data_IF_796431803341
#
_entry.id   IF_796431803341
#
_cell.length_a   1.000
_cell.length_b   1.000
_cell.length_c   1.000
_cell.angle_alpha   90.00
_cell.angle_beta   90.00
_cell.angle_gamma   90.00
#
_symmetry.space_group_name_H-M   'P 1'
#
loop_
_entity.id
_entity.type
_entity.pdbx_description
1 polymer ?
#
# COMPACT_ATOMS: atom_id res chain seq x y z
N UNK A 1 11.53 -1.90 7.88
CA UNK A 1 10.66 -0.92 8.08
C UNK A 1 9.25 -1.29 7.30
N UNK A 2 8.15 -1.74 7.64
CA UNK A 2 6.97 -1.41 7.47
C UNK A 2 5.87 -0.45 7.98
N UNK A 3 5.28 0.60 7.49
CA UNK A 3 4.52 1.10 8.11
C UNK A 3 2.74 0.75 7.45
N UNK A 4 1.77 0.74 8.51
CA UNK A 4 0.07 0.49 7.84
C UNK A 4 -0.29 1.90 8.43
N UNK A 5 -1.18 2.46 7.34
CA UNK A 5 -2.00 3.28 7.36
C UNK A 5 -3.23 3.61 6.36
N UNK A 6 -3.86 4.70 7.01
CA UNK A 6 -5.07 4.69 6.00
C UNK A 6 -4.77 6.02 5.36
N UNK A 7 -5.18 6.52 4.32
CA UNK A 7 -4.69 7.80 3.38
C UNK A 7 -5.49 8.08 2.26
N UNK A 8 -5.83 9.33 1.96
CA UNK A 8 -6.76 9.74 0.92
C UNK A 8 -5.86 9.15 -0.21
N UNK A 9 -7.31 8.74 -1.37
CA UNK A 9 -7.09 7.98 -2.50
C UNK A 9 -6.87 8.83 -3.69
N UNK A 10 -5.72 9.55 -3.48
CA UNK A 10 -5.50 10.87 -5.12
C UNK A 10 -5.41 9.90 -6.60
N UNK A 11 -5.78 8.62 -6.45
CA UNK A 11 -5.47 7.95 -7.48
C UNK A 11 -6.78 7.50 -8.05
N UNK A 12 -7.92 7.36 -7.40
CA UNK A 12 -9.34 7.26 -7.86
C UNK A 12 -9.91 8.49 -7.91
N UNK A 13 -10.62 8.21 -9.93
CA UNK A 13 -11.52 9.64 -10.01
C UNK A 13 -12.63 9.45 -9.56
N UNK A 14 -12.49 9.61 -8.40
CA UNK A 14 -14.67 9.64 -7.62
C UNK A 14 -14.75 10.73 -7.31
N UNK A 15 -16.15 10.88 -7.54
CA UNK A 15 -16.54 12.40 -7.38
C UNK A 15 -16.31 12.36 -5.08
N UNK A 16 -16.31 11.57 -4.46
CA UNK A 16 -16.60 11.85 -3.13
C UNK A 16 -15.03 11.14 -2.85
N UNK A 17 -13.86 11.77 -1.70
CA UNK A 17 -12.87 11.70 -1.17
C UNK A 17 -13.15 9.78 -0.73
N UNK A 18 -12.12 9.39 -1.33
CA UNK A 18 -12.16 7.83 -0.68
C UNK A 18 -10.68 7.56 -0.30
N UNK A 19 -10.94 7.03 1.20
CA UNK A 19 -9.84 6.76 2.15
C UNK A 19 -9.31 5.30 1.91
N UNK A 20 -8.34 5.13 1.72
CA UNK A 20 -8.04 3.70 1.29
C UNK A 20 -6.82 3.56 2.46
N UNK A 21 -6.36 1.86 2.85
CA UNK A 21 -5.35 1.29 3.26
C UNK A 21 -4.05 1.21 3.01
N UNK A 22 -3.01 1.63 3.12
CA UNK A 22 -1.55 0.76 2.74
C UNK A 22 -0.82 0.27 3.56
N UNK A 23 0.01 -0.17 3.24
CA UNK A 23 1.30 -0.59 3.47
C UNK A 23 2.33 0.15 2.50
N UNK A 24 3.37 1.00 3.70
CA UNK A 24 4.82 1.33 2.85
C UNK A 24 5.84 0.65 4.00
N UNK A 25 6.80 0.78 3.19
CA UNK A 25 8.37 -0.05 3.48
C UNK A 25 9.19 0.96 3.30
N UNK A 26 9.92 1.34 4.25
CA UNK A 26 11.39 1.90 4.35
C UNK A 26 12.80 0.85 4.37
N UNK A 27 13.70 0.87 3.44
CA UNK A 27 15.23 0.43 4.20
C UNK A 27 15.75 1.24 5.37
N UNK A 28 15.80 0.20 6.47
CA UNK A 28 16.51 0.85 7.72
C UNK A 28 18.07 1.44 7.33
N UNK A 29 18.61 1.30 6.29
CA UNK A 29 19.78 2.11 5.93
C UNK A 29 20.15 2.92 5.09
N UNK A 30 18.16 3.58 4.37
CA UNK A 30 18.21 4.86 3.95
C UNK A 30 19.16 5.79 4.88
N UNK A 31 19.76 6.58 3.78
CA UNK A 31 20.36 7.73 4.29
C UNK A 31 20.08 9.15 3.29
N UNK A 32 19.34 8.40 2.55
CA UNK A 32 18.74 10.16 1.46
C UNK A 32 19.46 9.98 0.48
N UNK A 33 19.00 10.56 -0.40
CA UNK A 33 19.86 10.99 -1.35
C UNK A 33 20.96 12.25 -1.68
N UNK A 34 21.72 11.43 -2.48
CA UNK A 34 23.49 12.71 -2.59
C UNK A 34 22.85 14.26 -2.84
N UNK A 35 22.04 14.27 -3.82
CA UNK A 35 21.81 16.07 -3.90
C UNK A 35 20.19 16.22 -3.76
N UNK A 36 19.61 15.70 -4.71
CA UNK A 36 17.76 16.52 -4.70
C UNK A 36 17.36 15.51 -3.65
N UNK A 37 17.54 14.41 -2.68
CA UNK A 37 16.31 13.75 -2.07
C UNK A 37 17.41 13.89 -0.46
N UNK A 38 18.17 15.24 -0.51
CA UNK A 38 19.01 14.86 0.59
C UNK A 38 18.09 14.98 1.93
N UNK A 39 18.45 14.41 2.79
CA UNK A 39 17.23 14.09 4.16
C UNK A 39 16.32 13.12 3.99
N UNK A 40 15.86 13.01 2.35
CA UNK A 40 14.30 12.63 2.82
C UNK A 40 14.76 11.09 2.05
N UNK A 41 13.62 9.86 2.46
CA UNK A 41 13.48 8.67 1.87
C UNK A 41 14.04 8.47 0.33
N UNK A 42 14.56 7.85 0.06
CA UNK A 42 14.79 7.45 -1.39
C UNK A 42 14.80 5.62 -1.69
N UNK A 43 14.63 4.90 -0.53
CA UNK A 43 13.58 3.83 -0.31
C UNK A 43 12.00 3.22 -0.35
N UNK A 44 11.58 4.85 -0.10
CA UNK A 44 10.15 4.72 0.11
C UNK A 44 9.03 4.49 -0.49
N UNK A 45 8.59 3.00 -0.86
CA UNK A 45 7.34 3.14 -1.61
C UNK A 45 6.06 2.40 -0.47
N UNK A 46 4.83 2.49 -1.41
CA UNK A 46 3.59 2.26 -1.14
C UNK A 46 2.44 1.00 -1.60
N UNK A 47 2.16 0.38 -1.24
CA UNK A 47 1.38 -0.38 -2.06
C UNK A 47 -0.07 -0.39 -1.36
N UNK A 48 -1.25 -0.69 -1.78
CA UNK A 48 -3.10 -1.15 -1.44
C UNK A 48 -2.95 -1.58 -0.55
N UNK A 49 -3.51 -2.16 1.08
CA UNK A 49 -4.60 -3.47 1.14
C UNK A 49 -5.48 -3.34 0.88
N UNK A 50 -5.65 -4.64 -0.01
CA UNK A 50 -7.32 -4.81 -0.43
C UNK A 50 -7.87 -5.83 0.67
N UNK A 51 -8.88 -5.28 1.52
CA UNK A 51 -9.69 -6.12 2.34
C UNK A 51 -11.28 -6.19 1.58
N UNK A 52 -11.79 -7.29 0.95
CA UNK A 52 -13.11 -7.22 0.40
C UNK A 52 -14.24 -8.56 0.57
N UNK A 53 -15.04 -8.23 0.66
CA UNK A 53 -16.48 -9.36 -0.08
C UNK A 53 -16.89 -9.09 -1.08
N UNK A 54 -16.70 -9.80 -2.20
CA UNK A 54 -16.84 -9.41 -3.52
C UNK A 54 -18.77 -9.97 -4.03
N UNK A 55 -18.69 -11.07 -2.81
CA UNK A 55 -20.08 -11.52 -2.92
C UNK A 55 -20.95 -10.42 -2.46
N UNK A 56 -20.81 -9.17 -1.25
CA UNK A 56 -21.71 -8.03 -1.25
C UNK A 56 -21.04 -6.78 -1.63
N UNK A 57 -20.58 -6.81 -2.68
CA UNK A 57 -19.97 -5.88 -3.07
C UNK A 57 -18.97 -4.74 -2.17
N UNK A 58 -18.80 -5.50 -1.09
CA UNK A 58 -18.23 -4.72 0.02
C UNK A 58 -16.26 -4.17 0.05
N UNK A 59 -15.77 -2.86 0.13
CA UNK A 59 -14.19 -2.91 0.40
C UNK A 59 -14.43 -2.17 1.65
N UNK A 60 -13.38 -2.73 2.55
CA UNK A 60 -13.12 -2.57 3.89
C UNK A 60 -11.90 -1.52 3.46
N UNK A 61 -12.30 -0.05 3.40
CA UNK A 61 -10.94 0.54 2.89
C UNK A 61 -10.08 1.66 4.36
N UNK A 62 -10.98 1.81 5.26
CA UNK A 62 -10.05 2.32 6.57
C UNK A 62 -9.43 1.23 7.53
N UNK A 63 -8.56 1.43 7.45
CA UNK A 63 -7.72 0.36 8.34
C UNK A 63 -8.01 1.35 9.85
N UNK A 64 -8.49 0.15 11.07
CA UNK A 64 -8.14 0.72 12.36
C UNK A 64 -7.07 -0.02 13.12
N UNK A 65 -6.70 -1.14 12.45
CA UNK A 65 -5.40 -1.48 13.71
C UNK A 65 -4.69 -2.73 12.72
N UNK A 66 -3.35 -3.05 13.16
CA UNK A 66 -2.92 -4.04 12.36
C UNK A 66 -1.83 -4.67 13.77
N UNK A 67 -2.02 -6.04 13.26
CA UNK A 67 -1.11 -7.26 14.38
C UNK A 67 0.34 -7.76 13.50
N UNK A 68 0.76 -8.07 14.21
CA UNK A 68 1.96 -8.79 13.01
C UNK A 68 2.30 -10.37 13.55
N UNK A 69 1.91 -11.22 13.53
CA UNK A 69 2.08 -12.10 13.70
C UNK A 69 3.43 -12.88 13.13
N UNK A 70 4.71 -13.43 14.12
CA UNK A 70 5.73 -13.85 13.13
C UNK A 70 5.61 -15.52 12.75
N UNK A 71 5.98 -15.98 11.86
CA UNK A 71 6.27 -17.19 11.70
C UNK A 71 7.98 -18.03 12.27
N UNK A 72 8.29 -19.13 11.73
CA UNK A 72 9.07 -19.58 11.92
C UNK A 72 10.48 -18.90 11.55
N UNK A 73 10.26 -18.98 10.02
CA UNK A 73 11.04 -17.60 9.39
C UNK A 73 10.32 -16.24 9.12
N UNK A 74 11.07 -15.86 9.15
CA UNK A 74 10.80 -13.60 8.70
C UNK A 74 10.00 -14.19 7.32
N UNK A 75 10.01 -14.88 6.33
CA UNK A 75 9.31 -15.28 5.13
C UNK A 75 8.16 -15.37 5.45
N UNK A 76 7.68 -16.49 6.52
CA UNK A 76 5.96 -16.83 6.98
C UNK A 76 5.14 -15.50 8.09
N UNK A 77 5.95 -14.73 8.00
CA UNK A 77 5.36 -13.42 8.55
C UNK A 77 3.93 -13.14 8.19
N UNK A 78 2.67 -12.90 8.70
CA UNK A 78 1.77 -12.38 8.46
C UNK A 78 0.89 -11.58 8.97
N UNK A 79 0.70 -10.14 8.50
CA UNK A 79 -0.20 -9.30 9.05
C UNK A 79 -1.64 -9.51 9.01
N UNK A 80 -2.37 -9.21 10.12
CA UNK A 80 -3.54 -9.20 10.33
C UNK A 80 -4.04 -7.68 10.40
N UNK A 81 -4.95 -7.51 9.51
CA UNK A 81 -5.57 -5.88 9.71
C UNK A 81 -7.31 -5.96 10.11
N UNK A 82 -7.47 -5.34 10.98
CA UNK A 82 -8.75 -4.93 11.12
C UNK A 82 -9.06 -3.74 10.34
N UNK A 83 -9.88 -3.80 9.23
CA UNK A 83 -10.44 -2.48 8.44
C UNK A 83 -12.39 -2.54 8.71
N UNK A 84 -12.58 -1.36 8.24
CA UNK A 84 -13.97 -0.78 8.46
C UNK A 84 -14.61 -0.32 6.92
N UNK A 85 -15.69 -0.45 6.80
CA UNK A 85 -16.10 0.10 5.92
C UNK A 85 -17.87 0.54 6.47
N UNK A 86 -18.74 1.84 5.83
CA UNK A 86 -19.80 1.69 5.94
C UNK A 86 -20.99 1.27 4.75
N UNK A 87 -22.06 0.51 5.07
CA UNK A 87 -22.87 -0.09 4.24
C UNK A 87 -24.07 0.50 4.63
N UNK A 88 -24.45 1.13 3.56
CA UNK A 88 -25.96 2.69 3.79
C UNK A 88 -25.40 2.92 5.26
N UNK A 89 -25.88 3.21 6.28
CA UNK A 89 -25.87 3.64 7.64
C UNK A 89 -25.54 2.64 8.44
N UNK A 90 -24.64 1.96 8.29
CA UNK A 90 -24.30 0.34 8.84
C UNK A 90 -22.72 0.29 9.39
N UNK A 91 -22.43 0.93 10.34
CA UNK A 91 -20.88 0.66 10.47
C UNK A 91 -20.73 -1.06 10.33
N UNK A 92 -19.72 -1.70 9.51
CA UNK A 92 -19.35 -2.89 8.96
C UNK A 92 -17.94 -3.34 9.26
N UNK A 93 -17.35 -4.29 9.85
CA UNK A 93 -15.78 -4.48 9.98
C UNK A 93 -15.28 -5.94 9.17
N UNK A 94 -14.00 -6.00 9.11
CA UNK A 94 -13.41 -7.54 8.80
C UNK A 94 -12.36 -7.24 9.03
N UNK A 95 -12.04 -8.67 9.20
CA UNK A 95 -10.04 -9.20 9.34
C UNK A 95 -9.35 -9.39 8.42
N UNK A 96 -8.52 -9.30 7.68
CA UNK A 96 -8.03 -9.61 6.72
C UNK A 96 -6.40 -10.47 6.92
N UNK A 97 -6.03 -11.05 6.51
CA UNK A 97 -4.49 -11.61 6.42
C UNK A 97 -3.80 -11.52 5.22
N UNK A 98 -2.60 -10.82 5.21
CA UNK A 98 -1.31 -10.40 4.62
C UNK A 98 -0.55 -11.06 4.68
N UNK A 99 0.16 -12.19 3.61
CA UNK A 99 1.34 -12.79 4.14
C UNK A 99 2.74 -11.65 3.32
N UNK A 100 3.79 -11.53 4.12
CA UNK A 100 4.84 -10.74 3.97
C UNK A 100 5.89 -10.87 2.11
N UNK A 101 5.38 -11.87 1.78
CA UNK A 101 5.75 -12.35 0.80
C UNK A 101 4.81 -11.83 -0.48
N UNK A 102 3.55 -11.94 -0.54
CA UNK A 102 2.41 -10.63 -1.33
C UNK A 102 2.91 -9.60 -0.83
N UNK A 103 2.90 -9.21 0.18
CA UNK A 103 3.47 -7.58 0.13
C UNK A 103 4.68 -7.26 -0.47
N UNK A 104 6.18 -8.25 -0.54
CA UNK A 104 7.30 -8.18 -1.00
C UNK A 104 6.83 -8.21 -2.74
N UNK A 105 6.02 -8.97 -2.96
CA UNK A 105 5.42 -9.41 -4.54
C UNK A 105 5.07 -8.13 -4.97
N UNK A 106 4.16 -7.27 -3.98
CA UNK A 106 3.71 -6.21 -4.82
C UNK A 106 4.33 -5.01 -4.68
N UNK A 107 5.85 -4.85 -3.93
CA UNK A 107 6.80 -3.58 -4.16
C UNK A 107 8.00 -4.15 -4.85
N UNK A 108 7.72 -5.05 -5.57
CA UNK A 108 8.79 -5.74 -6.62
C UNK A 108 7.80 -5.77 -7.89
N UNK A 109 6.57 -5.29 -7.99
CA UNK A 109 5.54 -5.30 -9.38
C UNK A 109 6.01 -3.86 -9.79
N UNK A 110 4.74 -3.30 -10.80
CA UNK A 110 4.99 -2.49 -11.48
C UNK A 110 4.64 -1.16 -10.46
N UNK A 111 5.50 0.00 -10.68
CA UNK A 111 5.27 1.41 -10.36
C UNK A 111 3.58 1.78 -11.05
N UNK A 112 3.17 2.97 -10.00
CA UNK A 112 1.96 3.89 -10.53
C UNK A 112 2.57 5.13 -11.27
N UNK A 113 2.16 5.48 -12.45
CA UNK A 113 2.25 6.71 -13.01
C UNK A 113 0.79 8.02 -13.34
N UNK A 114 1.24 9.11 -12.52
CA UNK A 114 -0.03 9.85 -13.42
C UNK A 114 0.35 10.10 -14.53
N UNK A 115 -0.59 9.56 -15.54
CA UNK A 115 -0.28 10.47 -16.88
C UNK A 115 -1.31 10.80 -17.75
N UNK A 116 -0.46 12.53 -17.49
CA UNK A 116 -1.17 13.91 -17.70
C UNK A 116 -2.28 14.19 -19.31
N UNK A 117 -1.26 13.50 -19.68
CA UNK A 117 -2.21 13.03 -21.19
C UNK A 117 -3.93 12.55 -21.04
N UNK A 118 -3.73 11.43 -20.57
CA UNK A 118 -5.21 10.61 -20.18
C UNK A 118 -5.58 11.02 -18.84
N UNK A 119 -5.25 12.36 -18.08
CA UNK A 119 -5.55 12.39 -16.91
C UNK A 119 -5.56 11.34 -15.66
N UNK A 120 -5.26 10.27 -15.89
CA UNK A 120 -5.03 9.03 -14.97
C UNK A 120 -4.07 8.39 -14.89
N UNK A 121 -3.84 7.78 -13.30
CA UNK A 121 -2.92 6.76 -13.05
C UNK A 121 -2.96 5.77 -13.82
N UNK A 122 -2.02 5.40 -14.01
CA UNK A 122 -1.36 3.79 -15.21
C UNK A 122 -0.67 3.84 -14.27
N UNK A 123 -0.06 2.20 -15.43
CA UNK A 123 0.81 1.28 -14.85
C UNK A 123 2.31 1.97 -15.40
N UNK A 124 3.44 2.37 -15.07
CA UNK A 124 4.94 3.05 -15.54
C UNK A 124 5.30 1.68 -16.22
N UNK A 125 5.49 2.30 -17.66
CA UNK A 125 5.60 1.49 -18.73
C UNK A 125 7.37 1.30 -19.19
N UNK A 126 7.86 2.05 -18.77
CA UNK A 126 9.31 2.41 -19.48
C UNK A 126 10.25 1.63 -18.69
N UNK A 127 11.69 1.75 -18.90
CA UNK A 127 12.40 1.54 -18.45
C UNK A 127 13.02 1.44 -16.75
N UNK A 128 12.46 0.38 -15.60
CA UNK A 128 12.53 0.75 -14.42
C UNK A 128 14.42 1.13 -13.99
N UNK A 129 14.69 1.96 -13.42
CA UNK A 129 16.31 2.41 -13.39
C UNK A 129 16.90 1.52 -12.79
N UNK A 130 18.07 1.18 -13.03
CA UNK A 130 19.52 0.39 -11.89
C UNK A 130 20.47 1.32 -10.91
N UNK A 131 20.04 0.92 -9.91
CA UNK A 131 19.43 0.08 -9.04
C UNK A 131 18.03 0.41 -8.66
N UNK A 132 17.56 -0.59 -8.90
CA UNK A 132 15.54 -0.99 -8.75
C UNK A 132 15.10 0.56 -7.44
N UNK A 133 14.70 1.38 -8.03
CA UNK A 133 13.56 2.06 -6.63
C UNK A 133 12.89 1.38 -5.58
N UNK A 134 13.72 1.97 -4.28
CA UNK A 134 12.74 0.91 -2.98
C UNK A 134 13.96 -0.08 -3.15
N UNK A 135 14.94 -1.07 -3.38
CA UNK A 135 15.56 -1.86 -3.14
C UNK A 135 16.84 -1.15 -1.72
#
# INVERSE_FOLDING_TARGET
>A
VYFFFSERAVEYDCYAEQVVARVARVCKGDVGGARTLQKKWTTFLKARLVCSAPEQQLHFNRLQAVFTLPGAHWQDTAFFGVFQARWGDVDVSAICRYHILEVKKAFEGPYKEYREQAQKWGRYSDEVPSPRPGA
#
